data_IF_550017388511
#
_entry.id   IF_550017388511
#
_cell.length_a   1.000
_cell.length_b   1.000
_cell.length_c   1.000
_cell.angle_alpha   90.00
_cell.angle_beta   90.00
_cell.angle_gamma   90.00
#
_symmetry.space_group_name_H-M   'P 1'
#
loop_
_entity.id
_entity.type
_entity.pdbx_description
1 polymer ?
#
# COMPACT_ATOMS: atom_id res chain seq x y z
N UNK A 1 3.18 -12.38 -41.24
CA UNK A 1 2.63 -11.95 -39.83
C UNK A 1 1.00 -12.18 -39.71
N UNK A 2 0.85 -13.81 -38.74
CA UNK A 2 -0.41 -13.83 -38.92
C UNK A 2 -0.72 -12.89 -37.69
N UNK A 3 -2.24 -11.43 -38.30
CA UNK A 3 -2.89 -10.96 -37.23
C UNK A 3 -3.38 -11.59 -36.60
N UNK A 4 -2.98 -11.47 -34.82
CA UNK A 4 -3.78 -11.73 -34.26
C UNK A 4 -5.23 -11.28 -33.66
N UNK A 5 -5.73 -11.94 -34.45
CA UNK A 5 -7.40 -10.78 -34.58
C UNK A 5 -8.11 -12.16 -33.52
N UNK A 6 -8.47 -11.47 -32.44
CA UNK A 6 -8.99 -12.20 -31.34
C UNK A 6 -10.80 -12.57 -31.78
N UNK A 7 -11.65 -13.19 -31.72
CA UNK A 7 -13.28 -13.42 -31.58
C UNK A 7 -12.98 -12.41 -30.89
N UNK A 8 -14.66 -11.49 -31.34
CA UNK A 8 -15.18 -10.41 -29.94
C UNK A 8 -15.39 -11.93 -28.35
N UNK A 9 -15.99 -13.17 -28.64
CA UNK A 9 -15.92 -13.56 -27.19
C UNK A 9 -15.00 -14.00 -26.78
N UNK A 10 -13.41 -13.73 -27.45
CA UNK A 10 -12.71 -14.42 -26.64
C UNK A 10 -12.15 -13.23 -25.82
N UNK A 11 -12.24 -11.72 -26.97
CA UNK A 11 -12.10 -10.51 -26.09
C UNK A 11 -12.50 -10.07 -24.90
N UNK A 12 -14.07 -10.68 -24.88
CA UNK A 12 -14.66 -10.11 -23.57
C UNK A 12 -14.78 -11.42 -22.76
N UNK A 13 -14.18 -12.85 -22.56
CA UNK A 13 -13.66 -13.42 -21.28
C UNK A 13 -12.70 -13.02 -21.28
N UNK A 14 -11.28 -12.62 -21.79
CA UNK A 14 -10.58 -11.78 -21.53
C UNK A 14 -10.48 -10.79 -20.46
N UNK A 15 -11.42 -9.78 -21.05
CA UNK A 15 -12.29 -8.34 -20.85
C UNK A 15 -12.46 -8.95 -18.95
N UNK A 16 -12.95 -9.89 -19.20
CA UNK A 16 -14.06 -10.24 -18.07
C UNK A 16 -12.95 -10.58 -16.88
N UNK A 17 -11.83 -11.47 -16.93
CA UNK A 17 -11.32 -11.84 -16.28
C UNK A 17 -10.19 -11.04 -15.65
N UNK A 18 -9.35 -10.06 -16.59
CA UNK A 18 -8.71 -8.95 -16.25
C UNK A 18 -9.04 -8.06 -15.33
N UNK A 19 -10.20 -7.37 -15.33
CA UNK A 19 -11.03 -6.36 -15.13
C UNK A 19 -11.45 -7.18 -13.39
N UNK A 20 -11.77 -8.39 -13.31
CA UNK A 20 -12.00 -9.18 -12.08
C UNK A 20 -10.96 -9.35 -11.04
N UNK A 21 -9.63 -9.48 -12.07
CA UNK A 21 -8.55 -9.26 -11.39
C UNK A 21 -7.97 -8.14 -10.86
N UNK A 22 -8.13 -7.16 -11.62
CA UNK A 22 -8.27 -5.64 -11.29
C UNK A 22 -8.69 -5.41 -10.11
N UNK A 23 -9.97 -5.85 -9.92
CA UNK A 23 -10.76 -5.68 -8.66
C UNK A 23 -10.10 -6.17 -7.08
N UNK A 24 -9.81 -7.15 -7.77
CA UNK A 24 -9.10 -8.23 -6.20
C UNK A 24 -7.90 -7.42 -6.04
N UNK A 25 -6.63 -6.93 -6.63
CA UNK A 25 -5.51 -6.29 -6.22
C UNK A 25 -6.19 -4.84 -5.95
N UNK A 26 -6.63 -4.34 -6.83
CA UNK A 26 -7.01 -3.13 -6.03
C UNK A 26 -7.94 -2.88 -4.26
N UNK A 27 -8.98 -3.82 -4.59
CA UNK A 27 -8.97 -4.21 -2.97
C UNK A 27 -8.18 -4.93 -1.89
N UNK A 28 -7.23 -5.98 -2.49
CA UNK A 28 -6.09 -5.80 -1.51
C UNK A 28 -5.47 -4.52 -1.05
N UNK A 29 -4.71 -4.05 -2.09
CA UNK A 29 -4.06 -2.88 -2.04
C UNK A 29 -4.51 -1.68 -0.85
N UNK A 30 -5.87 -1.68 -1.04
CA UNK A 30 -7.05 -0.75 -0.01
C UNK A 30 -6.87 -1.56 1.41
N UNK A 31 -7.06 -3.17 1.53
CA UNK A 31 -7.45 -3.51 2.77
C UNK A 31 -5.77 -3.11 3.41
N UNK A 32 -4.37 -4.02 2.67
CA UNK A 32 -3.76 -3.65 3.35
C UNK A 32 -3.07 -2.31 3.96
N UNK A 33 -3.59 -1.23 2.64
CA UNK A 33 -2.64 0.32 3.22
C UNK A 33 -3.66 0.50 4.86
N UNK A 34 -5.02 0.31 4.49
CA UNK A 34 -6.05 0.36 5.88
C UNK A 34 -5.08 -0.05 7.09
N UNK A 35 -5.13 -1.38 7.04
CA UNK A 35 -4.52 -2.29 8.31
C UNK A 35 -3.45 -1.54 8.76
N UNK A 36 -2.20 -1.37 7.89
CA UNK A 36 -0.95 -0.81 8.28
C UNK A 36 -1.21 0.89 8.68
N UNK A 37 -2.11 1.55 7.96
CA UNK A 37 -1.90 2.96 8.19
C UNK A 37 -3.04 2.80 9.58
N UNK A 38 -3.86 2.27 10.18
CA UNK A 38 -4.33 2.13 11.25
C UNK A 38 -3.73 1.75 12.46
N UNK A 39 -2.56 0.60 12.03
CA UNK A 39 -2.02 0.26 13.11
C UNK A 39 -0.72 1.13 13.61
N UNK A 40 -0.28 1.87 12.59
CA UNK A 40 0.81 3.09 12.81
C UNK A 40 -0.03 4.19 13.72
N UNK A 41 -1.00 4.79 13.47
CA UNK A 41 -1.45 5.68 13.54
C UNK A 41 -1.79 5.71 15.26
N UNK A 42 -2.22 4.45 15.48
CA UNK A 42 -2.73 3.51 17.03
C UNK A 42 -1.73 4.13 18.11
N UNK A 43 -0.56 4.76 17.22
CA UNK A 43 0.57 4.68 17.96
C UNK A 43 1.87 5.66 17.63
N UNK A 44 1.02 6.94 17.07
CA UNK A 44 1.55 7.94 16.20
C UNK A 44 1.96 8.70 17.48
N UNK A 45 1.39 8.84 18.60
CA UNK A 45 1.22 9.71 20.20
C UNK A 45 2.78 9.68 20.73
N UNK A 46 3.43 8.83 20.50
CA UNK A 46 4.44 8.33 21.15
C UNK A 46 5.34 8.51 19.87
N UNK A 47 5.58 8.00 18.86
CA UNK A 47 6.30 7.66 17.15
C UNK A 47 6.42 9.01 17.04
N UNK A 48 5.51 9.93 17.04
CA UNK A 48 5.31 11.22 16.58
C UNK A 48 5.71 11.66 14.97
N UNK A 49 5.77 10.18 14.10
CA UNK A 49 6.68 10.26 12.94
C UNK A 49 5.00 10.27 11.95
N UNK A 50 5.38 10.91 10.65
CA UNK A 50 3.84 10.26 9.84
C UNK A 50 4.40 9.21 9.53
N UNK A 51 3.24 8.46 8.95
CA UNK A 51 3.14 7.41 8.50
C UNK A 51 3.78 7.03 6.81
N UNK A 52 4.35 6.40 6.18
CA UNK A 52 4.60 5.96 5.27
C UNK A 52 3.14 6.77 4.02
N UNK A 53 4.14 7.43 2.98
CA UNK A 53 3.05 7.86 2.35
C UNK A 53 2.51 6.87 2.02
N UNK A 54 2.60 5.37 1.21
CA UNK A 54 2.17 5.07 0.63
C UNK A 54 1.29 4.43 1.19
N UNK A 55 0.94 4.38 2.34
CA UNK A 55 -0.33 3.80 3.00
C UNK A 55 -1.69 4.31 1.95
N UNK A 56 -1.60 6.17 2.64
CA UNK A 56 -2.88 6.90 2.34
C UNK A 56 -2.81 6.74 0.85
N UNK A 57 -1.75 6.62 -0.13
CA UNK A 57 -2.22 6.46 -1.52
C UNK A 57 -2.63 5.26 -1.94
N UNK A 58 -2.28 3.93 -1.43
CA UNK A 58 -2.70 3.08 -1.92
C UNK A 58 -3.98 2.68 -1.79
N UNK A 59 -4.72 3.33 -0.46
CA UNK A 59 -5.68 3.36 -0.35
C UNK A 59 -6.78 4.21 -1.40
N UNK A 60 -6.33 5.24 -1.74
CA UNK A 60 -7.20 6.07 -2.82
C UNK A 60 -6.82 5.43 -3.81
N UNK A 61 -5.69 4.95 -4.72
CA UNK A 61 -5.75 4.19 -5.88
C UNK A 61 -5.86 2.87 -6.05
N UNK A 62 -6.46 2.03 -4.75
CA UNK A 62 -7.15 0.80 -4.30
C UNK A 62 -8.70 1.70 -4.52
N UNK A 63 -9.24 2.31 -4.37
CA UNK A 63 -10.06 2.66 -4.33
C UNK A 63 -10.93 3.53 -5.77
N UNK A 64 -9.95 4.16 -6.58
CA UNK A 64 -9.91 4.74 -8.09
C UNK A 64 -10.22 3.25 -8.75
N UNK A 65 -9.21 2.19 -8.84
CA UNK A 65 -9.28 0.94 -9.22
C UNK A 65 -10.14 0.16 -9.04
N UNK A 66 -11.11 -0.02 -7.78
CA UNK A 66 -12.24 -0.94 -7.86
C UNK A 66 -13.49 0.11 -8.29
N UNK A 67 -13.51 1.48 -8.12
CA UNK A 67 -14.57 2.10 -9.55
C UNK A 67 -14.27 1.76 -10.82
N UNK A 68 -13.39 2.56 -11.12
CA UNK A 68 -12.89 1.67 -12.35
C UNK A 68 -13.03 0.61 -13.47
N UNK A 69 -12.57 -0.09 -12.71
CA UNK A 69 -12.92 -1.94 -13.32
C UNK A 69 -14.83 -1.91 -12.68
N UNK A 70 -15.12 -1.63 -11.98
CA UNK A 70 -16.74 -1.87 -11.90
C UNK A 70 -17.23 -1.03 -13.07
N UNK A 71 -17.40 0.36 -13.47
CA UNK A 71 -17.35 1.27 -14.48
C UNK A 71 -17.42 0.20 -16.20
N UNK A 72 -16.43 -0.75 -15.50
CA UNK A 72 -15.68 -1.37 -17.04
C UNK A 72 -16.78 -2.69 -17.52
N UNK A 73 -17.40 -3.15 -16.04
CA UNK A 73 -18.37 -4.03 -16.33
C UNK A 73 -20.03 -3.34 -16.95
N UNK A 74 -20.11 -2.05 -15.73
CA UNK A 74 -21.28 -1.37 -16.58
C UNK A 74 -21.04 -1.19 -18.05
N UNK A 75 -19.79 -0.95 -18.64
CA UNK A 75 -19.17 -0.49 -20.46
C UNK A 75 -19.93 -1.78 -20.68
N UNK A 76 -19.41 -2.87 -20.54
CA UNK A 76 -19.59 -4.28 -21.55
C UNK A 76 -21.41 -4.30 -21.45
N UNK A 77 -21.94 -3.92 -20.73
CA UNK A 77 -23.44 -4.29 -20.55
C UNK A 77 -24.25 -3.13 -21.59
N UNK A 78 -23.67 -1.96 -21.22
CA UNK A 78 -24.28 -0.89 -21.78
C UNK A 78 -23.61 -0.44 -23.31
N UNK A 79 -22.59 -1.03 -23.80
CA UNK A 79 -21.75 -0.64 -24.87
C UNK A 79 -21.95 0.85 -25.46
N UNK A 80 -21.52 1.79 -24.24
CA UNK A 80 -21.42 3.47 -24.51
C UNK A 80 -19.95 3.20 -24.57
N UNK A 81 -19.84 3.99 -25.70
CA UNK A 81 -18.13 4.91 -26.15
C UNK A 81 -18.09 5.50 -24.97
N UNK A 82 -18.64 6.04 -24.35
CA UNK A 82 -18.54 7.22 -23.12
C UNK A 82 -17.93 6.43 -21.97
N UNK A 83 -18.79 5.11 -21.60
CA UNK A 83 -18.30 4.68 -20.37
C UNK A 83 -16.90 3.79 -20.25
N UNK A 84 -16.83 3.33 -21.44
CA UNK A 84 -15.43 2.71 -21.72
C UNK A 84 -14.32 4.04 -21.68
N UNK A 85 -14.52 4.79 -22.23
CA UNK A 85 -13.28 6.16 -22.31
C UNK A 85 -13.44 6.15 -20.59
N UNK A 86 -13.94 6.36 -20.05
CA UNK A 86 -14.34 6.84 -18.24
C UNK A 86 -13.77 5.44 -17.50
N UNK A 87 -13.92 4.13 -17.91
CA UNK A 87 -12.98 2.88 -17.79
C UNK A 87 -11.89 2.98 -17.87
N UNK A 88 -11.09 3.05 -18.85
CA UNK A 88 -10.01 3.40 -19.49
C UNK A 88 -9.33 4.65 -18.65
N UNK A 89 -9.67 6.20 -18.53
CA UNK A 89 -9.27 7.09 -17.67
C UNK A 89 -8.48 6.76 -16.60
N UNK A 90 -9.59 6.07 -15.95
CA UNK A 90 -10.09 5.98 -14.39
C UNK A 90 -8.47 4.69 -14.24
N UNK A 91 -8.11 3.59 -14.86
CA UNK A 91 -6.86 2.62 -14.61
C UNK A 91 -5.94 3.47 -15.27
N UNK A 92 -6.14 4.61 -16.15
CA UNK A 92 -4.90 5.23 -16.76
C UNK A 92 -4.40 6.01 -15.57
N UNK A 93 -5.57 6.92 -14.92
CA UNK A 93 -4.78 7.23 -13.43
C UNK A 93 -4.46 6.55 -12.27
N UNK A 94 -4.87 5.69 -12.09
CA UNK A 94 -4.54 4.34 -11.01
C UNK A 94 -2.99 3.98 -11.41
N UNK A 95 -2.53 3.34 -12.70
CA UNK A 95 -1.49 2.94 -13.49
C UNK A 95 -0.81 4.33 -12.87
N UNK A 96 -1.23 5.40 -13.20
CA UNK A 96 0.36 6.47 -13.07
C UNK A 96 0.64 6.44 -11.92
N UNK A 97 -0.58 6.81 -10.74
CA UNK A 97 -0.54 7.25 -9.60
C UNK A 97 0.53 5.78 -8.68
N UNK A 98 0.14 4.81 -9.26
CA UNK A 98 0.98 3.19 -8.39
C UNK A 98 2.53 3.29 -9.13
N UNK A 99 2.74 3.62 -10.19
CA UNK A 99 4.17 3.85 -10.64
C UNK A 99 4.57 4.79 -9.57
N UNK A 100 4.35 6.48 -9.63
CA UNK A 100 5.08 7.18 -9.04
C UNK A 100 4.88 7.13 -7.65
N UNK A 101 3.77 6.06 -6.79
CA UNK A 101 4.10 6.18 -5.31
C UNK A 101 5.19 5.16 -5.19
N UNK A 102 5.19 3.83 -6.00
CA UNK A 102 6.10 3.02 -5.64
C UNK A 102 7.35 3.60 -5.60
N UNK A 103 7.69 4.17 -6.56
CA UNK A 103 9.11 5.02 -6.98
C UNK A 103 9.64 6.02 -5.41
N UNK A 104 8.15 6.40 -5.09
CA UNK A 104 8.41 7.30 -4.38
C UNK A 104 8.57 6.87 -2.74
N UNK A 105 7.86 5.42 -2.81
CA UNK A 105 8.03 4.80 -1.43
C UNK A 105 9.32 4.11 -1.16
N UNK A 106 10.09 3.56 -2.25
CA UNK A 106 11.32 3.28 -2.59
C UNK A 106 12.28 4.35 -1.56
N UNK A 107 12.27 5.28 -2.35
CA UNK A 107 13.17 6.44 -2.23
C UNK A 107 12.99 6.80 -0.50
N UNK A 108 12.02 7.05 -0.13
CA UNK A 108 11.73 7.40 0.99
C UNK A 108 11.47 5.95 2.46
N UNK A 109 11.86 5.18 2.44
CA UNK A 109 11.71 3.61 3.19
C UNK A 109 12.94 4.25 4.26
N UNK A 110 14.22 4.36 3.59
CA UNK A 110 15.27 4.83 4.57
C UNK A 110 14.98 5.58 5.92
N UNK A 111 14.32 6.54 5.17
CA UNK A 111 14.06 7.96 5.74
C UNK A 111 12.68 7.90 7.29
N UNK A 112 12.35 6.84 6.32
CA UNK A 112 10.94 6.35 7.95
C UNK A 112 11.87 5.97 9.28
N UNK A 113 12.62 5.19 8.53
CA UNK A 113 13.29 3.87 9.56
C UNK A 113 14.00 4.77 10.98
N UNK A 114 14.85 5.82 9.96
CA UNK A 114 16.01 7.19 11.08
C UNK A 114 14.76 7.77 12.03
N UNK A 115 13.64 7.87 11.23
CA UNK A 115 12.98 9.01 12.00
C UNK A 115 12.43 8.54 13.41
N UNK A 116 11.71 7.18 13.18
CA UNK A 116 11.35 6.46 14.27
C UNK A 116 11.87 5.86 14.88
N UNK A 117 13.51 5.47 14.65
CA UNK A 117 14.63 5.49 15.65
C UNK A 117 14.82 7.08 16.44
N UNK A 118 14.99 7.88 15.48
CA UNK A 118 15.32 9.29 16.43
C UNK A 118 14.24 9.25 17.55
N UNK A 119 13.05 9.42 16.65
CA UNK A 119 12.29 9.56 17.83
C UNK A 119 11.75 8.79 19.93
N UNK A 120 11.78 7.65 19.27
CA UNK A 120 12.17 6.38 19.98
C UNK A 120 13.44 6.77 21.27
N UNK A 121 14.13 7.52 20.92
CA UNK A 121 15.39 7.03 21.02
C UNK A 121 15.37 8.54 21.84
N UNK A 122 14.36 9.66 21.26
CA UNK A 122 14.75 10.83 22.61
C UNK A 122 13.24 10.25 23.67
N UNK A 123 12.28 10.20 23.29
CA UNK A 123 11.44 9.71 24.07
C UNK A 123 11.60 8.61 25.44
N UNK A 124 12.17 8.01 25.17
CA UNK A 124 12.50 6.87 26.31
C UNK A 124 12.95 6.94 27.31
N UNK A 125 13.90 7.92 27.34
CA UNK A 125 14.94 8.86 28.57
C UNK A 125 13.15 9.41 29.53
N UNK A 126 12.28 9.87 28.73
CA UNK A 126 10.85 10.52 29.52
C UNK A 126 9.91 9.54 29.99
N UNK A 127 10.17 8.16 30.07
CA UNK A 127 9.27 6.93 30.09
C UNK A 127 8.48 7.47 31.86
N UNK A 128 9.46 7.73 32.71
CA UNK A 128 8.64 7.54 33.83
C UNK A 128 7.81 9.04 33.76
N UNK A 129 7.21 9.75 32.92
CA UNK A 129 6.62 10.62 33.01
C UNK A 129 5.21 9.57 32.43
N UNK A 130 4.17 10.23 33.08
CA UNK A 130 2.67 8.95 33.02
C UNK A 130 2.67 8.68 31.53
N UNK A 131 2.76 10.26 31.13
CA UNK A 131 2.03 10.66 29.17
C UNK A 131 3.19 9.40 28.56
N UNK A 132 4.29 9.49 28.86
CA UNK A 132 5.15 8.39 27.50
C UNK A 132 5.33 6.63 28.25
N UNK A 133 5.03 6.41 29.60
CA UNK A 133 5.33 5.27 30.41
C UNK A 133 3.79 4.92 29.44
N UNK A 134 2.61 4.77 29.59
CA UNK A 134 1.39 4.81 28.91
C UNK A 134 1.18 4.10 27.38
N UNK A 135 1.73 5.05 26.85
CA UNK A 135 1.85 4.79 25.16
C UNK A 135 3.34 3.73 24.81
N UNK A 136 4.30 3.85 25.88
CA UNK A 136 5.43 2.90 25.43
C UNK A 136 5.04 1.19 26.13
N UNK A 137 3.96 1.87 26.86
CA UNK A 137 3.44 -0.01 27.38
C UNK A 137 2.59 -0.44 26.33
N UNK A 138 1.53 0.26 25.56
CA UNK A 138 0.73 -0.10 24.59
C UNK A 138 1.29 -0.50 23.81
N UNK A 139 2.88 0.32 23.03
CA UNK A 139 3.67 -0.01 22.17
C UNK A 139 4.49 -1.79 22.26
N UNK A 140 5.10 -1.72 23.59
CA UNK A 140 5.76 -2.83 23.86
C UNK A 140 4.56 -4.08 23.87
N UNK A 141 3.82 -4.08 24.43
CA UNK A 141 2.29 -5.13 24.16
C UNK A 141 2.37 -5.36 22.92
N UNK A 142 1.75 -4.31 21.92
CA UNK A 142 1.30 -4.38 20.92
C UNK A 142 2.03 -4.90 19.92
N UNK A 143 3.63 -4.64 20.18
CA UNK A 143 4.69 -4.92 19.03
C UNK A 143 5.68 -6.28 19.70
N UNK A 144 5.79 -6.80 20.87
CA UNK A 144 6.28 -7.41 21.38
C UNK A 144 7.63 -7.14 21.39
N UNK A 145 8.07 -5.93 22.10
CA UNK A 145 9.14 -5.39 21.56
C UNK A 145 9.40 -4.87 23.57
N UNK A 146 10.54 -4.24 23.63
CA UNK A 146 11.19 -3.73 25.09
C UNK A 146 12.01 -2.54 24.45
N UNK A 147 11.84 -1.29 25.44
CA UNK A 147 12.52 -0.37 24.82
C UNK A 147 12.53 0.30 23.61
N UNK A 148 13.85 1.80 23.21
CA UNK A 148 13.80 1.84 22.07
C UNK A 148 14.74 0.91 20.82
N UNK A 149 16.07 0.42 21.38
CA UNK A 149 16.88 -0.29 20.63
C UNK A 149 16.88 -1.80 21.41
N UNK A 150 16.36 -1.92 23.02
CA UNK A 150 16.19 -2.73 23.61
C UNK A 150 15.97 -2.63 24.80
N UNK A 151 15.98 -3.91 25.73
CA UNK A 151 15.25 -3.50 27.58
C UNK A 151 16.01 -3.25 28.19
N UNK A 152 17.72 -2.93 27.46
CA UNK A 152 18.61 -2.09 28.47
C UNK A 152 18.90 -0.70 28.60
N UNK A 153 18.18 0.05 27.54
CA UNK A 153 17.29 1.36 27.71
C UNK A 153 17.17 1.93 29.03
N UNK A 154 16.15 0.99 29.71
CA UNK A 154 15.59 1.30 31.42
C UNK A 154 17.29 1.44 31.91
N UNK A 155 17.82 0.69 31.93
CA UNK A 155 18.83 0.71 32.95
C UNK A 155 19.93 1.59 32.36
N UNK A 156 19.78 1.88 31.50
CA UNK A 156 21.15 3.38 31.06
C UNK A 156 20.54 4.13 32.10
N UNK A 157 19.10 4.32 31.68
CA UNK A 157 18.29 5.33 32.57
C UNK A 157 17.74 5.24 33.77
N UNK A 158 18.43 4.62 34.46
CA UNK A 158 18.01 4.09 35.88
C UNK A 158 16.67 3.59 36.47
N UNK A 159 16.15 2.79 35.04
CA UNK A 159 14.69 3.02 35.19
C UNK A 159 14.52 0.91 35.73
N UNK A 160 13.53 0.68 35.79
CA UNK A 160 12.79 -0.68 36.12
C UNK A 160 12.34 -0.80 34.87
N UNK A 161 12.97 -1.77 34.12
CA UNK A 161 11.78 -2.88 33.07
C UNK A 161 11.12 -3.18 33.08
N UNK A 162 9.73 -2.31 33.24
CA UNK A 162 8.18 -2.42 32.94
C UNK A 162 7.80 -3.60 32.33
N UNK A 163 6.36 -4.18 33.17
CA UNK A 163 5.66 -5.65 32.78
C UNK A 163 5.25 -5.26 31.51
N UNK A 164 4.84 -4.38 30.84
CA UNK A 164 5.13 -4.73 29.26
C UNK A 164 5.84 -5.26 28.45
N UNK A 165 6.82 -5.39 29.14
CA UNK A 165 8.28 -6.17 28.49
C UNK A 165 8.18 -7.29 28.48
N UNK A 166 7.43 -7.73 29.57
CA UNK A 166 7.03 -9.07 29.86
C UNK A 166 5.95 -9.84 29.21
N UNK A 167 6.82 -11.17 29.01
CA UNK A 167 5.62 -12.11 29.09
C UNK A 167 6.33 -13.77 30.12
N UNK A 168 5.13 -13.35 31.36
CA UNK A 168 5.44 -14.46 32.45
C UNK A 168 7.34 -14.05 32.91
N UNK A 169 8.14 -14.59 33.03
CA UNK A 169 9.61 -14.51 33.15
C UNK A 169 10.41 -13.60 32.25
N UNK A 170 9.80 -14.02 30.79
CA UNK A 170 10.82 -13.74 29.89
C UNK A 170 10.62 -12.05 29.56
N UNK A 171 11.58 -11.16 29.06
CA UNK A 171 11.56 -10.00 28.48
C UNK A 171 12.16 -9.96 27.26
N UNK A 172 10.94 -9.23 26.41
CA UNK A 172 11.56 -9.21 25.29
C UNK A 172 12.87 -8.37 24.47
N UNK A 173 13.54 -9.75 23.77
CA UNK A 173 14.93 -8.61 23.59
C UNK A 173 14.72 -7.94 22.71
N UNK A 174 14.22 -7.74 21.82
CA UNK A 174 13.85 -6.50 20.43
C UNK A 174 13.50 -5.27 20.80
N UNK A 175 14.20 -4.51 20.49
CA UNK A 175 13.90 -2.98 20.20
C UNK A 175 12.46 -2.24 19.57
N UNK A 176 11.73 -1.45 20.26
CA UNK A 176 9.93 -1.24 19.43
C UNK A 176 10.96 -0.34 18.25
N UNK A 177 12.16 0.44 17.80
CA UNK A 177 12.51 0.93 16.52
C UNK A 177 12.29 -0.52 15.47
N UNK A 178 13.07 -1.25 15.99
CA UNK A 178 13.24 -2.33 15.22
C UNK A 178 12.10 -3.35 14.05
N UNK A 179 11.15 -3.42 15.38
CA UNK A 179 9.66 -3.71 15.36
C UNK A 179 8.90 -3.12 13.97
N UNK A 180 9.01 -1.93 14.49
CA UNK A 180 7.75 -0.75 14.03
C UNK A 180 8.25 -0.31 12.91
N UNK A 181 9.62 0.20 12.70
CA UNK A 181 10.30 -0.17 11.05
C UNK A 181 10.14 -1.35 10.29
N UNK A 182 10.52 -2.13 11.23
CA UNK A 182 10.25 -3.52 10.01
C UNK A 182 8.98 -4.03 9.61
N UNK A 183 7.76 -3.59 10.76
CA UNK A 183 6.26 -4.02 10.51
C UNK A 183 6.62 -2.83 8.79
N UNK A 184 6.62 -1.52 8.82
CA UNK A 184 6.48 -0.03 8.13
C UNK A 184 6.89 -0.55 6.89
N UNK A 185 8.18 -1.24 6.87
CA UNK A 185 9.01 -1.59 5.87
C UNK A 185 8.55 -3.24 5.23
N UNK A 186 8.00 -3.89 5.71
CA UNK A 186 7.69 -5.52 4.90
C UNK A 186 6.29 -5.15 4.59
N UNK A 187 5.20 -4.13 5.10
CA UNK A 187 3.94 -4.06 4.34
C UNK A 187 3.81 -3.18 3.36
N UNK A 188 5.29 -1.66 2.95
CA UNK A 188 5.72 -0.99 1.77
C UNK A 188 6.37 -1.49 0.89
N UNK A 189 6.96 -2.63 1.18
CA UNK A 189 7.51 -3.72 0.05
C UNK A 189 6.63 -4.49 -0.54
N UNK A 190 6.01 -5.12 0.36
CA UNK A 190 4.07 -5.62 0.04
C UNK A 190 3.73 -4.82 -1.13
N UNK A 191 3.11 -3.55 -0.72
CA UNK A 191 2.62 -2.93 -1.41
C UNK A 191 3.09 -2.03 -2.84
N UNK A 192 4.44 -1.91 -3.01
CA UNK A 192 5.34 -1.36 -3.92
C UNK A 192 5.72 -2.61 -5.10
N UNK A 193 5.49 -4.18 -4.24
CA UNK A 193 5.13 -5.19 -5.65
C UNK A 193 4.08 -5.28 -5.98
N UNK A 194 2.79 -4.79 -5.38
CA UNK A 194 1.44 -5.26 -6.01
C UNK A 194 1.14 -3.41 -7.17
N UNK A 195 1.89 -2.55 -6.50
CA UNK A 195 1.55 -1.10 -7.19
C UNK A 195 2.73 -1.30 -8.54
N UNK A 196 3.44 -2.20 -8.98
CA UNK A 196 4.07 -2.41 -9.93
C UNK A 196 3.69 -3.38 -10.85
N UNK A 197 3.26 -4.48 -9.92
CA UNK A 197 2.43 -5.67 -10.62
C UNK A 197 1.26 -4.90 -11.49
N UNK A 198 0.45 -4.50 -10.66
CA UNK A 198 -1.13 -4.22 -11.15
C UNK A 198 -0.66 -2.81 -12.57
N UNK A 199 0.34 -1.79 -12.31
CA UNK A 199 0.43 -1.59 -13.17
C UNK A 199 1.14 -1.21 -14.32
N UNK A 200 1.91 -3.14 -14.09
CA UNK A 200 2.49 -3.61 -15.60
C UNK A 200 0.99 -3.97 -16.24
N UNK A 201 0.17 -4.65 -15.44
CA UNK A 201 -1.09 -5.39 -16.47
C UNK A 201 -1.78 -4.38 -16.67
N UNK A 202 -2.05 -3.31 -16.09
CA UNK A 202 -3.16 -2.58 -16.41
C UNK A 202 -2.56 -1.68 -17.57
N UNK A 203 -1.37 -1.16 -17.73
CA UNK A 203 -0.52 -0.50 -18.74
C UNK A 203 -0.92 -1.93 -20.04
N UNK A 204 -0.17 -2.99 -20.11
CA UNK A 204 -0.38 -3.62 -21.33
C UNK A 204 -2.16 -3.87 -21.61
N UNK A 205 -2.73 -3.87 -20.45
CA UNK A 205 -4.30 -4.20 -20.66
C UNK A 205 -5.14 -2.79 -21.80
N UNK A 206 -4.32 -1.41 -21.51
CA UNK A 206 -4.58 -0.22 -21.62
C UNK A 206 -4.13 -0.24 -23.26
N UNK A 207 -2.74 -0.52 -23.52
CA UNK A 207 -2.33 -0.53 -24.86
C UNK A 207 -3.36 -1.39 -25.73
N UNK A 208 -3.43 -2.60 -25.38
CA UNK A 208 -3.98 -3.43 -25.80
C UNK A 208 -5.46 -2.45 -26.29
N UNK A 209 -6.17 -2.46 -25.69
CA UNK A 209 -7.61 -1.45 -25.58
C UNK A 209 -7.02 -0.24 -26.78
N UNK A 210 -6.19 0.52 -26.64
CA UNK A 210 -5.85 1.20 -27.46
C UNK A 210 -5.38 1.08 -28.76
N UNK A 211 -5.17 0.23 -29.25
CA UNK A 211 -4.82 -0.62 -29.78
C UNK A 211 -5.91 -1.07 -31.01
N UNK A 212 -6.14 -1.86 -30.34
CA UNK A 212 -8.11 -1.78 -30.92
C UNK A 212 -8.44 -1.10 -31.16
N UNK A 213 -8.79 -0.05 -30.33
CA UNK A 213 -9.85 1.05 -31.28
C UNK A 213 -9.38 2.14 -32.43
N UNK A 214 -7.85 1.99 -32.55
CA UNK A 214 -6.83 2.85 -33.50
C UNK A 214 -7.25 1.62 -34.89
N UNK A 215 -7.13 0.59 -34.48
CA UNK A 215 -7.64 -0.53 -35.52
C UNK A 215 -8.96 -0.43 -36.34
N UNK A 216 -9.77 -0.14 -35.26
CA UNK A 216 -11.43 -0.16 -35.76
C UNK A 216 -11.68 1.28 -36.49
N UNK A 217 -10.83 2.41 -36.18
CA UNK A 217 -10.85 3.77 -36.32
C UNK A 217 -10.22 3.95 -37.91
N UNK A 218 -9.29 3.12 -38.31
CA UNK A 218 -8.58 3.05 -39.77
C UNK A 218 -9.55 1.98 -40.47
N UNK A 219 -9.85 1.14 -40.12
CA UNK A 219 -10.76 0.36 -41.17
C UNK A 219 -11.99 1.10 -41.25
N UNK A 220 -13.03 1.86 -40.40
CA UNK A 220 -13.70 2.51 -40.92
C UNK A 220 -13.06 3.67 -42.23
N UNK A 221 -12.22 4.44 -41.89
CA UNK A 221 -11.76 5.03 -43.00
C UNK A 221 -11.34 4.85 -44.12
N UNK A 222 -10.94 3.34 -44.18
CA UNK A 222 -10.56 3.05 -45.22
C UNK A 222 -11.76 2.36 -46.07
N UNK A 223 -12.96 2.26 -45.40
CA UNK A 223 -14.52 1.82 -46.01
C UNK A 223 -15.03 3.02 -46.67
N UNK A 224 -14.88 4.01 -46.25
CA UNK A 224 -15.36 5.59 -46.52
C UNK A 224 -14.80 5.76 -48.25
#
# INVERSE_FOLDING_TARGET
MKKISFSPEVWTKIFIVVNSLFIVFSFIMFALGISALDTLLKHNTIIQVAPPAIFGTVIFTGLVGIIASSVGFLGLWRKMKMIAFVHMIGLGIATFLNICIAIAAVATQDQYASDVQQSLLNSISNYNQTSYSVEFDKLQTSFYCCGATSYRDYRQYQMKIPPSCRVGELTYATGCIEEIAGFAQQYSNILIGLCFLTAILQGVYLGISIWMIRKSDDGVAFSA
#
